data_IF_330990834474
#
_entry.id   IF_330990834474
#
_cell.length_a   1.000
_cell.length_b   1.000
_cell.length_c   1.000
_cell.angle_alpha   90.00
_cell.angle_beta   90.00
_cell.angle_gamma   90.00
#
_symmetry.space_group_name_H-M   'P 1'
#
loop_
_entity.id
_entity.type
_entity.pdbx_description
1 polymer ?
#
# COMPACT_ATOMS: atom_id res chain seq x y z
N UNK A 1 -23.54 -11.25 28.08
CA UNK A 1 -22.11 -11.75 27.81
C UNK A 1 -21.68 -10.83 26.63
N UNK A 2 -20.27 -10.56 26.78
CA UNK A 2 -19.46 -9.59 26.90
C UNK A 2 -19.14 -8.56 25.22
N UNK A 3 -19.52 -7.55 25.36
CA UNK A 3 -19.06 -6.87 24.49
C UNK A 3 -17.71 -6.47 23.96
N UNK A 4 -16.71 -7.43 23.54
CA UNK A 4 -15.31 -7.48 23.11
C UNK A 4 -15.53 -6.78 21.93
N UNK A 5 -15.39 -5.57 21.07
CA UNK A 5 -15.31 -5.30 20.21
C UNK A 5 -13.75 -4.84 19.45
N UNK A 6 -13.17 -5.89 19.98
CA UNK A 6 -11.88 -6.29 19.08
C UNK A 6 -12.20 -6.11 17.93
N UNK A 7 -11.44 -5.23 16.99
CA UNK A 7 -11.10 -4.63 15.69
C UNK A 7 -10.63 -6.25 15.43
N UNK A 8 -10.87 -7.01 14.80
CA UNK A 8 -10.16 -7.78 13.98
C UNK A 8 -10.00 -7.20 12.67
N UNK A 9 -8.55 -7.37 12.76
CA UNK A 9 -7.92 -6.89 11.43
C UNK A 9 -7.75 -8.23 10.03
N UNK A 10 -8.37 -7.94 9.11
CA UNK A 10 -8.60 -8.91 8.31
C UNK A 10 -7.75 -8.97 7.16
N UNK A 11 -6.87 -8.47 7.09
CA UNK A 11 -6.19 -7.94 6.09
C UNK A 11 -5.23 -6.57 6.20
N UNK A 12 -3.79 -7.26 5.56
CA UNK A 12 -3.17 -5.71 5.62
C UNK A 12 -2.59 -5.13 3.88
N UNK A 13 -3.17 -4.08 3.38
CA UNK A 13 -2.72 -3.10 2.39
C UNK A 13 -1.73 -2.34 2.20
N UNK A 14 -0.85 -2.88 1.35
CA UNK A 14 0.36 -2.16 0.84
C UNK A 14 0.49 -1.76 -0.18
N UNK A 15 0.87 -0.02 -0.11
CA UNK A 15 0.68 0.76 -1.41
C UNK A 15 2.47 0.76 -1.65
N UNK A 16 2.69 0.49 -3.06
CA UNK A 16 3.93 0.61 -3.78
C UNK A 16 4.86 2.15 -3.81
N UNK A 17 5.96 2.58 -4.05
CA UNK A 17 6.07 4.10 -3.55
C UNK A 17 7.02 4.24 -4.46
N UNK A 18 7.22 4.67 -5.69
CA UNK A 18 8.57 4.85 -6.39
C UNK A 18 8.81 3.13 -7.37
N UNK A 19 9.30 3.27 -8.59
CA UNK A 19 9.98 2.17 -8.78
C UNK A 19 11.48 2.46 -9.58
N UNK A 20 12.34 1.36 -9.82
CA UNK A 20 13.40 1.34 -10.53
C UNK A 20 13.09 0.99 -12.20
N UNK A 21 13.72 1.59 -12.91
CA UNK A 21 13.85 0.66 -14.33
C UNK A 21 15.30 0.38 -14.66
N UNK A 22 15.05 -0.90 -15.30
CA UNK A 22 15.99 -1.55 -15.61
C UNK A 22 15.95 -2.20 -17.25
N UNK A 23 16.22 -1.02 -18.06
CA UNK A 23 15.67 -1.10 -19.69
C UNK A 23 14.14 -0.64 -19.17
N UNK A 24 13.50 -1.30 -20.24
CA UNK A 24 11.97 -1.77 -19.89
C UNK A 24 11.61 -2.13 -18.86
N UNK A 25 12.10 -3.23 -18.16
CA UNK A 25 11.84 -3.74 -16.85
C UNK A 25 11.31 -2.61 -16.08
N UNK A 26 10.43 -2.82 -15.24
CA UNK A 26 9.89 -2.20 -13.81
C UNK A 26 10.49 -3.12 -12.75
N UNK A 27 11.00 -2.52 -11.98
CA UNK A 27 11.75 -3.05 -10.96
C UNK A 27 11.43 -2.19 -9.28
N UNK A 28 11.27 -2.99 -8.29
CA UNK A 28 11.25 -2.52 -6.83
C UNK A 28 12.67 -1.86 -6.20
N UNK A 29 12.20 -0.56 -6.34
CA UNK A 29 13.25 0.06 -5.18
C UNK A 29 13.51 -0.19 -3.76
N UNK A 30 13.78 0.94 -3.34
CA UNK A 30 14.50 0.46 -1.49
C UNK A 30 13.56 0.82 -0.93
N UNK A 31 12.62 1.50 -1.55
CA UNK A 31 11.08 2.28 -0.66
C UNK A 31 10.28 0.92 -0.69
N UNK A 32 9.78 0.13 -1.55
CA UNK A 32 9.08 -1.05 -1.75
C UNK A 32 9.99 -2.44 -0.92
N UNK A 33 11.14 -2.34 -0.80
CA UNK A 33 12.01 -3.12 0.10
C UNK A 33 11.56 -3.20 1.36
N UNK A 34 11.40 -1.96 1.89
CA UNK A 34 11.61 -1.55 3.41
C UNK A 34 9.71 -1.62 3.28
N UNK A 35 8.88 -1.29 2.48
CA UNK A 35 7.33 -1.72 2.68
C UNK A 35 6.89 -3.27 2.97
N UNK A 36 7.82 -4.21 1.63
CA UNK A 36 7.63 -5.45 1.70
C UNK A 36 7.50 -6.24 3.29
N UNK A 37 9.32 -5.30 3.96
CA UNK A 37 9.56 -5.94 5.42
C UNK A 37 8.86 -6.01 6.21
N UNK A 38 8.30 -4.49 6.09
CA UNK A 38 7.23 -4.36 7.25
C UNK A 38 6.08 -5.46 7.15
N UNK A 39 5.74 -5.46 5.96
CA UNK A 39 4.41 -5.94 5.80
C UNK A 39 4.84 -7.68 6.49
N UNK A 40 5.70 -8.06 5.97
CA UNK A 40 6.33 -9.33 6.95
C UNK A 40 6.57 -9.74 8.36
N UNK A 41 7.29 -8.88 8.83
CA UNK A 41 7.13 -8.36 10.14
C UNK A 41 5.65 -8.32 10.69
N UNK A 42 4.85 -7.40 9.85
CA UNK A 42 3.58 -7.29 10.55
C UNK A 42 2.45 -8.95 10.52
N UNK A 43 2.70 -9.73 9.65
CA UNK A 43 2.10 -10.82 9.46
C UNK A 43 2.74 -11.85 10.10
N UNK A 44 4.23 -11.69 10.87
CA UNK A 44 4.71 -12.53 11.64
C UNK A 44 4.54 -12.55 13.52
N UNK A 45 3.62 -10.72 13.59
CA UNK A 45 3.89 -10.33 14.77
C UNK A 45 2.41 -11.28 15.46
N UNK A 46 1.38 -11.57 14.91
CA UNK A 46 0.30 -12.26 14.99
C UNK A 46 0.16 -13.67 15.09
N UNK A 47 0.81 -13.94 15.98
CA UNK A 47 0.98 -15.64 16.67
C UNK A 47 -0.33 -16.73 16.56
N UNK A 48 -1.53 -15.51 16.47
CA UNK A 48 -2.59 -16.28 16.93
C UNK A 48 -3.62 -16.26 15.34
N UNK A 49 -4.20 -17.46 14.99
CA UNK A 49 -4.44 -17.41 14.08
C UNK A 49 -5.90 -16.70 13.57
N UNK A 50 -6.68 -16.59 12.57
CA UNK A 50 -6.03 -16.32 11.39
C UNK A 50 -5.12 -15.36 11.63
N UNK A 51 -4.38 -15.52 10.47
CA UNK A 51 -3.35 -13.96 9.99
C UNK A 51 -3.88 -13.47 9.07
N UNK A 52 -3.68 -12.04 9.18
CA UNK A 52 -4.24 -11.18 8.15
C UNK A 52 -3.87 -11.59 6.92
N UNK A 53 -5.07 -11.62 5.90
CA UNK A 53 -4.77 -11.52 4.31
C UNK A 53 -3.61 -10.49 3.90
N UNK A 54 -2.60 -10.49 2.95
CA UNK A 54 -1.76 -9.43 2.56
C UNK A 54 -2.44 -9.01 1.08
N UNK A 55 -2.65 -8.01 0.59
CA UNK A 55 -3.55 -7.27 -0.72
C UNK A 55 -2.28 -6.31 -0.96
N UNK A 56 -1.23 -6.15 -1.77
CA UNK A 56 0.15 -5.50 -2.33
C UNK A 56 -0.27 -5.82 -3.75
N UNK A 57 0.67 -3.69 -4.03
CA UNK A 57 1.32 -3.79 -5.33
C UNK A 57 1.44 -4.82 -5.86
N UNK A 58 2.25 -4.69 -7.42
CA UNK A 58 3.22 -6.02 -7.80
C UNK A 58 4.24 -5.84 -7.36
N UNK A 59 4.67 -4.38 -7.11
CA UNK A 59 5.70 -3.90 -7.15
C UNK A 59 6.52 -5.00 -5.67
N UNK A 60 5.68 -4.46 -4.99
CA UNK A 60 6.17 -5.49 -3.40
C UNK A 60 5.91 -7.09 -3.16
N UNK A 61 5.00 -7.49 -4.62
CA UNK A 61 5.38 -8.66 -4.62
C UNK A 61 6.46 -9.10 -5.08
N UNK A 62 6.43 -8.73 -6.21
CA UNK A 62 7.89 -9.14 -6.86
C UNK A 62 9.38 -9.21 -5.45
N UNK A 63 9.34 -8.28 -4.81
CA UNK A 63 10.25 -8.05 -3.21
C UNK A 63 9.93 -9.59 -3.09
N UNK A 64 8.47 -10.33 -2.53
CA UNK A 64 8.83 -11.33 -1.61
C UNK A 64 9.20 -12.53 -2.49
N UNK A 65 9.01 -12.67 -3.80
CA UNK A 65 9.13 -13.57 -4.93
C UNK A 65 10.84 -13.67 -4.76
N UNK A 66 11.61 -12.47 -4.88
CA UNK A 66 13.28 -12.47 -5.31
C UNK A 66 13.53 -12.81 -3.40
N UNK A 67 12.99 -12.15 -2.59
CA UNK A 67 13.50 -12.64 -1.26
C UNK A 67 13.27 -14.09 -1.43
N UNK A 68 12.37 -14.91 -1.58
CA UNK A 68 11.93 -16.14 -0.96
C UNK A 68 11.00 -16.19 0.17
N UNK A 69 10.71 -14.97 0.79
CA UNK A 69 9.68 -14.71 1.95
C UNK A 69 8.87 -16.08 1.73
N UNK A 70 8.49 -16.86 2.69
CA UNK A 70 6.88 -17.22 2.51
C UNK A 70 5.90 -16.40 3.18
N UNK A 71 5.34 -15.65 2.54
CA UNK A 71 4.00 -14.70 2.64
C UNK A 71 3.05 -15.57 2.60
N UNK A 72 2.11 -15.51 3.23
CA UNK A 72 1.05 -16.46 2.80
C UNK A 72 -0.26 -15.36 2.66
N UNK A 73 -1.25 -15.87 2.11
CA UNK A 73 -2.80 -15.25 1.18
C UNK A 73 -2.44 -14.06 0.96
N UNK A 74 -1.69 -14.12 -0.21
CA UNK A 74 -1.25 -12.62 -1.14
C UNK A 74 -2.19 -12.57 -2.25
N UNK A 75 -2.88 -11.70 -2.21
CA UNK A 75 -3.80 -11.04 -3.43
C UNK A 75 -2.65 -9.56 -3.84
N UNK A 76 -3.27 -9.95 -4.99
CA UNK A 76 -1.67 -8.98 -6.03
C UNK A 76 -2.58 -7.61 -6.66
N UNK A 77 -2.18 -6.51 -6.93
CA UNK A 77 -3.08 -5.94 -7.40
C UNK A 77 -2.15 -5.10 -8.90
N UNK A 78 -2.68 -5.65 -9.81
CA UNK A 78 -2.10 -5.37 -11.53
C UNK A 78 -2.75 -4.73 -12.03
N UNK A 79 -4.31 -4.41 -12.11
CA UNK A 79 -5.29 -4.59 -13.09
C UNK A 79 -5.14 -3.09 -13.29
N UNK A 80 -4.48 -2.07 -14.42
CA UNK A 80 -4.80 -0.66 -14.93
C UNK A 80 -5.80 -0.70 -16.04
N UNK A 81 -6.69 0.58 -14.98
CA UNK A 81 -7.99 0.85 -15.94
C UNK A 81 -8.19 1.50 -17.19
N UNK A 82 -6.45 2.03 -16.87
CA UNK A 82 -6.27 3.10 -18.83
C UNK A 82 -4.58 2.34 -18.84
N UNK A 83 -4.60 1.54 -19.56
CA UNK A 83 -3.51 0.62 -20.43
C UNK A 83 -2.11 1.23 -20.48
N UNK A 84 -1.06 1.17 -20.02
CA UNK A 84 0.10 1.98 -20.09
C UNK A 84 0.03 3.14 -19.34
N UNK A 85 -0.74 3.31 -18.30
CA UNK A 85 -0.80 4.45 -16.97
C UNK A 85 -0.05 3.88 -16.25
N UNK A 86 1.08 4.44 -15.42
CA UNK A 86 1.08 3.49 -13.28
C UNK A 86 -0.48 4.19 -12.78
N UNK A 87 -0.72 2.69 -11.82
CA UNK A 87 -1.73 3.08 -11.03
C UNK A 87 -1.58 4.77 -10.05
N UNK A 88 -2.73 5.24 -9.75
CA UNK A 88 -2.76 5.82 -9.03
C UNK A 88 -3.25 5.58 -7.71
N UNK A 89 -3.49 6.27 -6.69
CA UNK A 89 -3.65 5.42 -5.22
C UNK A 89 -5.53 5.45 -5.66
N UNK A 90 -5.77 6.08 -6.19
CA UNK A 90 -7.59 5.37 -5.92
C UNK A 90 -7.95 4.13 -6.65
N UNK A 91 -6.81 3.84 -7.93
CA UNK A 91 -7.21 2.52 -8.81
C UNK A 91 -6.47 1.46 -7.68
N UNK A 92 -5.97 1.38 -6.83
CA UNK A 92 -5.07 0.82 -6.01
C UNK A 92 -5.89 0.24 -5.03
N UNK A 93 -6.59 1.57 -4.24
CA UNK A 93 -7.73 1.35 -3.44
C UNK A 93 -8.67 0.63 -3.80
N UNK A 94 -9.00 0.77 -4.81
CA UNK A 94 -10.08 0.31 -5.60
C UNK A 94 -10.59 -0.95 -5.38
N UNK A 95 -9.38 -1.22 -6.02
CA UNK A 95 -8.78 -2.63 -6.37
C UNK A 95 -9.02 -3.80 -5.14
N UNK A 96 -8.02 -3.08 -4.20
CA UNK A 96 -8.17 -3.46 -2.78
C UNK A 96 -9.48 -3.81 -1.92
N UNK A 97 -10.35 -2.86 -2.40
CA UNK A 97 -11.48 -2.83 -1.83
C UNK A 97 -12.56 -3.54 -2.68
N UNK A 98 -12.18 -4.37 -3.96
CA UNK A 98 -13.22 -5.37 -4.46
C UNK A 98 -12.74 -6.42 -3.97
N UNK A 99 -11.48 -6.92 -3.54
CA UNK A 99 -10.77 -8.37 -2.86
C UNK A 99 -11.32 -8.10 -1.21
N UNK A 100 -11.53 -7.20 -0.70
CA UNK A 100 -11.71 -7.57 0.69
C UNK A 100 -13.34 -7.26 0.43
N UNK A 101 -14.45 -6.63 -0.06
CA UNK A 101 -15.71 -6.92 -0.29
C UNK A 101 -15.81 -8.71 -0.47
N UNK A 102 -15.07 -9.23 -1.79
CA UNK A 102 -15.52 -10.54 -1.92
C UNK A 102 -15.10 -11.57 -0.87
N UNK A 103 -14.68 -11.19 -0.07
CA UNK A 103 -14.04 -11.98 1.05
C UNK A 103 -14.77 -11.38 2.65
N UNK A 104 -15.60 -10.36 2.57
CA UNK A 104 -16.31 -10.07 3.74
C UNK A 104 -15.35 -9.32 4.70
N UNK A 105 -14.74 -8.76 4.19
CA UNK A 105 -13.35 -7.80 5.35
C UNK A 105 -13.58 -6.77 4.94
N UNK A 106 -13.57 -5.82 6.40
CA UNK A 106 -14.14 -4.70 6.83
C UNK A 106 -13.13 -3.76 7.40
N UNK A 107 -11.83 -4.58 7.83
CA UNK A 107 -10.67 -3.40 8.56
C UNK A 107 -9.48 -4.09 8.09
N UNK A 108 -8.38 -3.19 7.61
CA UNK A 108 -6.92 -3.27 7.07
C UNK A 108 -6.27 -2.63 7.67
N UNK A 109 -4.92 -2.98 7.71
CA UNK A 109 -3.51 -2.49 8.37
C UNK A 109 -3.29 -1.97 6.50
N UNK A 110 -2.70 -0.08 7.14
CA UNK A 110 -2.51 0.00 5.93
C UNK A 110 -0.75 0.14 5.99
N UNK A 111 0.06 -0.06 5.12
CA UNK A 111 1.25 -0.21 5.01
C UNK A 111 1.90 0.88 4.01
N UNK A 112 2.63 1.91 4.21
CA UNK A 112 3.17 3.00 2.59
C UNK A 112 4.17 3.76 3.02
N UNK A 113 4.34 3.99 2.12
CA UNK A 113 5.28 5.28 2.82
C UNK A 113 4.75 6.75 3.46
N UNK A 114 5.59 7.11 4.46
CA UNK A 114 5.36 8.08 5.35
C UNK A 114 4.94 9.01 4.72
N UNK A 115 5.06 9.62 3.93
CA UNK A 115 4.80 11.08 2.83
C UNK A 115 3.35 10.34 2.19
N UNK A 116 2.72 9.15 1.87
CA UNK A 116 1.90 8.92 0.96
C UNK A 116 0.47 8.14 1.80
N UNK A 117 0.86 7.96 3.19
CA UNK A 117 0.07 6.78 4.14
C UNK A 117 -1.19 7.70 3.86
N UNK A 118 -1.30 8.70 4.32
CA UNK A 118 -2.64 9.87 4.56
C UNK A 118 -3.52 9.60 3.55
N UNK A 119 -3.03 9.69 2.27
CA UNK A 119 -3.69 9.47 1.08
C UNK A 119 -3.98 8.17 0.35
N UNK A 120 -3.25 7.29 0.91
CA UNK A 120 -4.34 5.37 1.08
C UNK A 120 -5.17 5.35 1.95
N UNK A 121 -4.98 5.72 3.20
CA UNK A 121 -6.52 5.30 3.98
C UNK A 121 -7.75 6.13 3.79
N UNK A 122 -7.20 7.67 3.62
CA UNK A 122 -8.26 8.60 2.51
C UNK A 122 -9.25 7.47 2.16
N UNK A 123 -8.29 7.23 0.78
CA UNK A 123 -9.11 6.21 -0.40
C UNK A 123 -9.63 5.54 -0.11
N UNK A 124 -9.28 4.62 0.94
CA UNK A 124 -9.70 3.13 1.50
C UNK A 124 -11.43 3.15 2.41
N UNK A 125 -10.95 4.37 2.96
CA UNK A 125 -12.16 4.79 3.90
C UNK A 125 -13.51 5.47 3.31
N UNK A 126 -13.00 6.77 2.05
CA UNK A 126 -14.56 6.54 1.12
C UNK A 126 -14.77 5.22 0.69
N UNK A 127 -14.56 4.30 0.65
CA UNK A 127 -14.38 2.63 0.11
C UNK A 127 -14.92 1.86 1.19
N UNK A 128 -15.31 2.70 2.31
CA UNK A 128 -15.94 2.27 3.43
C UNK A 128 -15.04 0.96 3.92
N UNK A 129 -13.59 1.10 3.73
CA UNK A 129 -12.78 0.31 4.90
C UNK A 129 -12.41 0.64 6.01
N UNK A 130 -12.31 0.35 6.61
CA UNK A 130 -12.04 0.49 8.46
C UNK A 130 -10.02 0.39 8.60
N UNK A 131 -9.63 1.66 7.57
CA UNK A 131 -8.12 1.43 7.75
C UNK A 131 -7.48 2.00 8.97
N UNK A 132 -6.11 0.97 9.40
CA UNK A 132 -5.53 1.51 10.39
C UNK A 132 -3.93 1.72 9.97
N UNK A 133 -4.18 2.84 10.79
CA UNK A 133 -2.26 3.59 10.26
C UNK A 133 -1.44 2.55 11.18
N UNK A 134 -0.48 1.84 11.08
CA UNK A 134 0.49 1.63 12.37
C UNK A 134 1.38 3.01 12.89
N UNK A 135 0.97 3.93 12.10
CA UNK A 135 1.67 4.93 12.55
C UNK A 135 2.90 5.40 12.08
N UNK A 136 3.84 5.99 12.78
CA UNK A 136 5.48 6.68 13.00
C UNK A 136 6.34 5.61 13.38
N UNK A 137 5.70 4.38 13.71
CA UNK A 137 6.63 3.08 13.99
C UNK A 137 7.76 2.88 12.74
N UNK A 138 7.93 3.01 11.23
CA UNK A 138 9.04 2.87 10.10
C UNK A 138 9.09 3.65 9.30
N UNK A 139 9.95 4.49 9.39
CA UNK A 139 10.55 5.16 8.09
C UNK A 139 10.84 4.48 6.65
N UNK A 140 9.88 4.30 6.29
CA UNK A 140 10.30 4.08 4.62
C UNK A 140 10.91 5.14 4.27
N UNK A 141 12.45 4.91 3.37
CA UNK A 141 13.14 5.51 2.47
C UNK A 141 12.74 6.26 1.37
N UNK A 142 13.06 7.12 0.68
CA UNK A 142 12.92 8.01 -0.48
C UNK A 142 14.25 7.02 -1.00
N UNK A 143 13.71 6.72 -2.53
CA UNK A 143 14.74 6.08 -3.51
C UNK A 143 14.91 7.11 -4.26
N UNK A 144 16.27 7.42 -4.24
CA UNK A 144 16.99 8.65 -5.20
C UNK A 144 16.99 7.84 -6.13
N UNK A 145 16.72 6.88 -7.04
CA UNK A 145 17.52 6.50 -8.19
C UNK A 145 16.15 6.09 -8.62
N UNK A 146 14.70 6.24 -8.12
CA UNK A 146 13.70 5.98 -8.38
C UNK A 146 13.25 6.74 -10.14
N UNK A 147 12.56 5.82 -11.08
CA UNK A 147 12.20 6.48 -12.30
C UNK A 147 11.20 7.78 -12.14
N UNK A 148 10.39 7.76 -10.83
CA UNK A 148 9.62 8.20 -10.57
C UNK A 148 10.17 9.60 -9.80
N UNK A 149 10.55 10.48 -10.29
CA UNK A 149 11.50 12.06 -9.93
C UNK A 149 10.79 12.50 -8.60
N UNK A 150 9.74 12.48 -8.66
CA UNK A 150 8.75 13.07 -7.10
C UNK A 150 9.32 11.68 -6.03
N UNK A 151 9.36 10.78 -6.50
CA UNK A 151 9.83 9.84 -5.51
C UNK A 151 11.28 10.08 -4.47
N UNK A 152 12.32 10.74 -4.89
CA UNK A 152 13.33 10.73 -5.21
C UNK A 152 13.95 11.04 -3.78
N UNK A 153 12.97 12.35 -3.05
CA UNK A 153 13.09 13.19 -2.30
C UNK A 153 11.97 13.57 -1.52
N UNK A 154 12.23 14.06 -0.07
CA UNK A 154 10.72 14.62 0.34
C UNK A 154 10.41 15.99 -0.11
N UNK A 155 10.88 16.91 -0.73
CA UNK A 155 10.86 18.01 -1.41
C UNK A 155 10.80 17.98 -3.00
N UNK A 156 10.96 16.88 -3.52
CA UNK A 156 10.39 17.17 -4.48
C UNK A 156 8.73 15.85 -4.18
N UNK A 157 8.30 15.33 -3.71
CA UNK A 157 7.38 14.42 -3.58
C UNK A 157 6.75 15.61 -3.20
N UNK A 158 6.71 16.57 -2.41
CA UNK A 158 5.49 17.98 -1.30
C UNK A 158 5.49 18.31 -2.59
N UNK A 159 6.41 18.87 -3.88
CA UNK A 159 6.23 19.58 -5.11
C UNK A 159 4.97 19.13 -5.84
N UNK A 160 5.08 17.55 -5.76
CA UNK A 160 3.74 16.93 -6.70
C UNK A 160 2.52 16.77 -5.62
N UNK A 161 2.69 16.21 -4.75
CA UNK A 161 1.64 15.88 -3.45
C UNK A 161 0.74 17.64 -3.12
N UNK A 162 1.15 18.42 -3.23
CA UNK A 162 0.57 19.58 -3.33
C UNK A 162 -0.78 20.37 -3.93
N UNK A 163 -0.04 19.69 -5.94
CA UNK A 163 -1.54 20.04 -6.46
C UNK A 163 -2.22 18.35 -6.81
N UNK A 164 -1.49 17.18 -6.20
CA UNK A 164 -2.30 15.92 -5.94
C UNK A 164 -3.53 16.33 -5.10
N UNK A 165 -3.39 16.61 -3.60
CA UNK A 165 -4.49 16.93 -2.70
C UNK A 165 -5.15 18.18 -3.55
N UNK A 166 -5.28 18.88 -4.11
CA UNK A 166 -6.37 20.06 -4.67
C UNK A 166 -6.81 19.05 -5.78
N UNK A 167 -6.48 18.41 -6.51
CA UNK A 167 -6.71 17.42 -7.49
C UNK A 167 -7.95 16.58 -6.38
N UNK A 168 -7.68 15.81 -5.71
CA UNK A 168 -8.06 14.65 -4.86
C UNK A 168 -9.52 15.28 -3.92
N UNK A 169 -9.09 16.63 -3.33
CA UNK A 169 -10.43 17.59 -2.71
C UNK A 169 -11.22 17.72 -3.67
N UNK A 170 -11.07 18.22 -5.27
CA UNK A 170 -11.89 18.74 -5.88
C UNK A 170 -12.80 17.79 -6.69
N UNK A 171 -12.31 16.36 -6.49
CA UNK A 171 -12.95 15.01 -7.15
C UNK A 171 -13.69 14.22 -5.73
N UNK A 172 -13.35 15.19 -4.65
CA UNK A 172 -14.59 14.92 -3.86
C UNK A 172 -13.86 13.33 -3.15
N UNK A 173 -12.80 12.87 -3.10
CA UNK A 173 -11.32 11.79 -2.40
C UNK A 173 -10.78 12.44 -0.98
N UNK A 174 -10.33 13.77 -1.00
CA UNK A 174 -9.35 14.08 -0.22
C UNK A 174 -10.33 15.56 1.03
#
# INVERSE_FOLDING_TARGET
>A
MESGNEKHINAIIAFAFGCDLDGDEIRPGVSNEAIASIVVAGQNINKYPPQPAIIVQREINDVFQAKEWDVKSVFEIRKHRVSEKYLDTQEVAEQAAEIMHDNDWQAAVVVAHHGHVKRCIKCLEKLGIKSINLGSLQIVPYNKDSSQWWTRSWFLWWLREIPTRAYYKLKGWA
#
